data_IF_402465283963
#
_entry.id   IF_402465283963
#
_cell.length_a   1.000
_cell.length_b   1.000
_cell.length_c   1.000
_cell.angle_alpha   90.00
_cell.angle_beta   90.00
_cell.angle_gamma   90.00
#
_symmetry.space_group_name_H-M   'P 1'
#
loop_
_entity.id
_entity.type
_entity.pdbx_description
1 polymer ?
#
# COMPACT_ATOMS: atom_id res chain seq x y z
N UNK A 1 -62.72 52.97 -4.49
CA UNK A 1 -62.63 52.58 -3.30
C UNK A 1 -62.79 50.78 -4.18
N UNK A 2 -61.61 50.29 -3.77
CA UNK A 2 -62.08 48.93 -3.98
C UNK A 2 -62.24 48.36 -3.24
N UNK A 3 -63.23 47.74 -3.21
CA UNK A 3 -64.14 46.42 -2.37
C UNK A 3 -62.87 45.19 -1.97
N UNK A 4 -62.36 45.54 -0.78
CA UNK A 4 -61.78 44.36 -0.50
C UNK A 4 -62.38 42.75 -0.14
N UNK A 5 -62.60 42.30 -1.67
CA UNK A 5 -63.19 41.11 -1.36
C UNK A 5 -62.45 40.03 -0.92
N UNK A 6 -62.94 39.41 0.42
CA UNK A 6 -62.62 38.43 1.58
C UNK A 6 -63.26 37.27 1.07
N UNK A 7 -61.97 35.87 1.60
CA UNK A 7 -62.67 34.76 1.17
C UNK A 7 -61.89 33.84 2.08
N UNK A 8 -62.78 33.10 2.29
CA UNK A 8 -63.05 32.04 3.86
C UNK A 8 -61.81 30.59 3.72
N UNK A 9 -60.85 30.84 4.43
CA UNK A 9 -59.86 29.88 4.33
C UNK A 9 -60.16 28.24 5.01
N UNK A 10 -59.92 27.61 3.65
CA UNK A 10 -60.93 26.22 3.49
C UNK A 10 -60.13 25.06 4.71
N UNK A 11 -59.66 26.05 5.70
CA UNK A 11 -58.57 24.92 6.91
C UNK A 11 -59.29 25.62 7.86
N UNK A 12 -59.24 27.03 8.37
CA UNK A 12 -59.87 27.29 9.77
C UNK A 12 -60.79 28.40 9.80
N UNK A 13 -61.24 27.65 8.44
CA UNK A 13 -62.80 29.07 8.42
C UNK A 13 -62.77 30.54 8.22
N UNK A 14 -61.39 30.88 8.82
CA UNK A 14 -61.37 32.83 8.97
C UNK A 14 -61.09 33.40 7.45
N UNK A 15 -61.82 34.48 7.87
CA UNK A 15 -61.81 35.49 6.43
C UNK A 15 -59.95 35.82 6.17
N UNK A 16 -59.77 35.82 5.08
CA UNK A 16 -58.17 35.86 4.30
C UNK A 16 -58.52 37.04 3.05
N UNK A 17 -57.80 37.89 2.86
CA UNK A 17 -57.85 38.60 1.89
C UNK A 17 -57.41 38.00 0.27
N UNK A 18 -58.25 38.57 -0.59
CA UNK A 18 -58.12 37.68 -2.29
C UNK A 18 -56.71 38.40 -2.69
N UNK A 19 -55.43 37.13 -2.77
CA UNK A 19 -54.18 37.62 -3.04
C UNK A 19 -52.76 36.67 -1.95
N UNK A 20 -53.62 36.29 -0.90
CA UNK A 20 -52.63 35.50 0.15
C UNK A 20 -52.35 34.47 0.06
N UNK A 21 -51.30 34.43 -0.86
CA UNK A 21 -50.55 32.63 -0.91
C UNK A 21 -50.61 32.16 0.04
N UNK A 22 -50.65 32.01 1.39
CA UNK A 22 -50.34 31.24 2.74
C UNK A 22 -51.84 31.92 3.51
N UNK A 23 -52.30 31.46 4.50
CA UNK A 23 -53.09 32.07 5.65
C UNK A 23 -52.66 32.26 6.49
N UNK A 24 -52.70 33.77 7.49
CA UNK A 24 -52.18 34.29 8.45
C UNK A 24 -52.15 33.54 9.31
N UNK A 25 -53.41 32.63 10.09
CA UNK A 25 -53.89 32.18 11.14
C UNK A 25 -53.88 30.85 10.59
N UNK A 26 -53.33 29.87 9.87
CA UNK A 26 -53.56 28.29 10.15
C UNK A 26 -51.82 27.79 9.26
N UNK A 27 -51.34 28.99 8.63
CA UNK A 27 -50.27 28.69 7.76
C UNK A 27 -50.19 27.45 6.38
N UNK A 28 -51.71 27.53 6.37
CA UNK A 28 -52.04 26.45 5.14
C UNK A 28 -51.48 26.97 3.94
N UNK A 29 -51.34 27.37 2.52
CA UNK A 29 -51.13 27.20 1.91
C UNK A 29 -52.52 27.74 0.75
N UNK A 30 -53.23 28.45 0.43
CA UNK A 30 -54.17 29.13 -0.17
C UNK A 30 -54.14 28.50 -1.28
N UNK A 31 -53.34 28.49 -2.50
CA UNK A 31 -53.21 27.97 -3.52
C UNK A 31 -52.82 26.45 -4.09
N UNK A 32 -51.90 25.84 -3.09
CA UNK A 32 -51.94 24.37 -3.24
C UNK A 32 -53.22 23.40 -2.51
N UNK A 33 -53.79 24.35 -1.03
CA UNK A 33 -53.84 23.08 0.19
C UNK A 33 -53.21 22.33 1.08
N UNK A 34 -52.08 22.38 1.10
CA UNK A 34 -51.12 21.37 1.28
C UNK A 34 -50.76 22.38 2.82
N UNK A 35 -50.97 21.86 3.87
CA UNK A 35 -50.85 22.01 5.42
C UNK A 35 -48.91 22.36 5.36
N UNK A 36 -48.19 23.40 6.13
CA UNK A 36 -47.12 23.87 6.02
C UNK A 36 -46.26 22.28 6.25
N UNK A 37 -46.60 21.26 7.49
CA UNK A 37 -46.41 20.11 7.81
C UNK A 37 -45.98 19.13 7.04
N UNK A 38 -46.98 19.13 6.03
CA UNK A 38 -47.00 18.24 4.91
C UNK A 38 -45.31 18.17 4.14
N UNK A 39 -45.65 19.96 3.87
CA UNK A 39 -43.86 20.25 3.28
C UNK A 39 -42.97 20.03 4.15
N UNK A 40 -42.95 20.62 5.49
CA UNK A 40 -41.39 19.98 6.63
C UNK A 40 -41.43 18.53 6.66
N UNK A 41 -42.37 18.06 6.79
CA UNK A 41 -42.45 15.99 6.35
C UNK A 41 -42.21 15.78 5.12
N UNK A 42 -42.24 16.18 4.01
CA UNK A 42 -41.62 16.14 2.45
C UNK A 42 -40.02 16.58 2.61
N UNK A 43 -40.27 17.39 3.23
CA UNK A 43 -38.67 18.38 3.23
C UNK A 43 -37.48 16.97 4.10
N UNK A 44 -37.79 16.89 5.00
CA UNK A 44 -37.24 16.12 6.55
C UNK A 44 -37.64 14.93 5.60
N UNK A 45 -38.37 14.09 4.70
CA UNK A 45 -38.23 12.86 4.09
C UNK A 45 -37.32 12.62 3.07
N UNK A 46 -36.69 13.09 2.88
CA UNK A 46 -35.28 12.46 2.54
C UNK A 46 -34.61 12.28 3.20
N UNK A 47 -35.14 11.30 3.97
CA UNK A 47 -34.11 10.41 5.28
C UNK A 47 -33.25 9.61 4.72
N UNK A 48 -32.24 10.16 5.06
CA UNK A 48 -30.88 8.90 5.27
C UNK A 48 -31.26 7.57 4.72
N UNK A 49 -30.57 6.95 4.03
CA UNK A 49 -31.04 6.04 3.93
C UNK A 49 -29.54 5.17 4.33
N UNK A 50 -30.06 4.29 5.18
CA UNK A 50 -28.72 3.95 6.00
C UNK A 50 -28.44 2.69 5.48
N UNK A 51 -29.02 2.19 4.45
CA UNK A 51 -28.50 0.75 3.98
C UNK A 51 -27.45 0.80 3.13
N UNK A 52 -26.64 1.91 2.86
CA UNK A 52 -25.62 2.33 2.26
C UNK A 52 -24.22 2.60 3.06
N UNK A 53 -23.89 2.23 4.89
CA UNK A 53 -22.91 1.87 5.67
C UNK A 53 -22.26 0.28 5.10
N UNK A 54 -22.94 -0.43 4.76
CA UNK A 54 -22.17 -2.24 4.90
C UNK A 54 -22.03 -1.77 3.28
N UNK A 55 -22.72 -1.27 2.05
CA UNK A 55 -22.39 -1.35 0.99
C UNK A 55 -20.83 -0.60 0.63
N UNK A 56 -20.51 0.43 1.04
CA UNK A 56 -19.20 1.40 1.09
C UNK A 56 -18.00 1.02 1.77
N UNK A 57 -18.10 -0.14 2.95
CA UNK A 57 -17.60 -0.81 4.05
C UNK A 57 -17.12 -1.88 3.01
N UNK A 58 -17.99 -2.43 2.42
CA UNK A 58 -17.16 -4.04 1.64
C UNK A 58 -17.10 -3.44 0.44
N UNK A 59 -17.16 -2.31 -0.60
CA UNK A 59 -16.35 -1.94 -2.20
C UNK A 59 -14.89 -1.71 -1.21
N UNK A 60 -15.00 -1.00 -0.25
CA UNK A 60 -13.62 -0.21 0.03
C UNK A 60 -12.80 -1.34 0.49
N UNK A 61 -12.99 -2.38 0.82
CA UNK A 61 -12.30 -3.82 1.17
C UNK A 61 -12.02 -4.33 -0.26
N UNK A 62 -12.66 -4.50 -0.98
CA UNK A 62 -12.11 -5.14 -2.35
C UNK A 62 -11.38 -4.07 -3.26
N UNK A 63 -11.75 -2.71 -3.32
CA UNK A 63 -10.67 -1.78 -3.89
C UNK A 63 -9.37 -1.98 -3.03
N UNK A 64 -8.91 -1.75 -1.93
CA UNK A 64 -8.09 -1.98 -0.54
C UNK A 64 -7.27 -3.70 -0.99
N UNK A 65 -8.00 -4.70 -1.03
CA UNK A 65 -7.68 -5.90 -1.36
C UNK A 65 -6.92 -5.66 -2.91
N UNK A 66 -7.69 -5.03 -4.03
CA UNK A 66 -7.48 -5.15 -5.54
C UNK A 66 -6.28 -3.97 -5.81
N UNK A 67 -5.90 -3.24 -4.77
CA UNK A 67 -4.54 -1.97 -4.67
C UNK A 67 -3.53 -3.14 -4.16
N UNK A 68 -3.36 -4.05 -2.91
CA UNK A 68 -2.44 -5.10 -2.96
C UNK A 68 -2.22 -5.94 -3.67
N UNK A 69 -2.70 -6.73 -4.40
CA UNK A 69 -2.63 -7.64 -5.18
C UNK A 69 -2.10 -6.81 -6.51
N UNK A 70 -2.43 -5.71 -7.13
CA UNK A 70 -2.09 -4.49 -8.13
C UNK A 70 -0.69 -4.39 -7.90
N UNK A 71 -0.69 -3.54 -6.15
CA UNK A 71 0.93 -3.00 -6.22
C UNK A 71 2.31 -4.57 -6.19
N UNK A 72 1.71 -5.91 -5.45
CA UNK A 72 2.33 -7.41 -5.76
C UNK A 72 2.94 -7.48 -7.01
N UNK A 73 1.52 -7.42 -7.85
CA UNK A 73 2.41 -7.76 -9.68
C UNK A 73 2.84 -6.88 -10.06
N UNK A 74 2.78 -5.79 -9.96
CA UNK A 74 4.15 -4.26 -9.95
C UNK A 74 5.12 -4.76 -9.77
N UNK A 75 5.43 -4.84 -8.40
CA UNK A 75 6.77 -4.87 -7.61
C UNK A 75 7.71 -6.72 -7.96
N UNK A 76 6.48 -7.58 -8.87
CA UNK A 76 7.04 -8.79 -8.97
C UNK A 76 7.51 -8.91 -10.37
N UNK A 77 6.61 -8.36 -11.38
CA UNK A 77 6.89 -7.25 -12.48
C UNK A 77 8.29 -6.29 -12.44
N UNK A 78 8.63 -5.85 -11.68
CA UNK A 78 9.78 -4.75 -11.52
C UNK A 78 10.86 -5.76 -10.65
N UNK A 79 10.94 -6.36 -9.83
CA UNK A 79 11.66 -7.48 -9.68
C UNK A 79 12.05 -8.29 -10.18
N UNK A 80 11.59 -9.38 -10.84
CA UNK A 80 11.94 -10.02 -12.39
C UNK A 80 12.38 -9.20 -13.61
N UNK A 81 12.58 -7.91 -13.69
CA UNK A 81 13.06 -7.19 -14.57
C UNK A 81 14.58 -7.19 -14.03
N UNK A 82 14.76 -6.20 -12.82
CA UNK A 82 16.01 -6.31 -12.50
C UNK A 82 17.20 -7.24 -12.21
N UNK A 83 16.44 -8.41 -11.95
CA UNK A 83 17.02 -9.83 -11.85
C UNK A 83 17.35 -9.83 -13.34
N UNK A 84 16.93 -9.94 -14.20
CA UNK A 84 17.16 -9.72 -15.78
C UNK A 84 18.38 -9.10 -16.45
N UNK A 85 18.14 -7.55 -15.60
CA UNK A 85 19.08 -6.64 -16.46
C UNK A 85 20.24 -6.74 -15.67
N UNK A 86 20.62 -6.88 -14.17
CA UNK A 86 21.71 -7.11 -13.32
C UNK A 86 21.92 -8.50 -12.56
N UNK A 87 21.80 -9.30 -13.10
CA UNK A 87 22.23 -10.60 -12.59
C UNK A 87 23.48 -11.03 -11.71
N UNK A 88 24.77 -9.62 -12.54
CA UNK A 88 25.71 -9.85 -11.14
C UNK A 88 25.71 -9.35 -10.00
N UNK A 89 24.32 -9.07 -9.64
CA UNK A 89 24.47 -8.57 -8.61
C UNK A 89 23.68 -9.59 -7.08
N UNK A 90 22.98 -10.38 -8.03
CA UNK A 90 22.36 -11.27 -7.49
C UNK A 90 22.78 -12.86 -7.56
N UNK A 91 23.68 -13.45 -8.43
CA UNK A 91 24.01 -15.00 -8.43
C UNK A 91 25.32 -14.75 -7.41
N UNK A 92 26.20 -14.08 -6.72
CA UNK A 92 27.17 -14.27 -6.29
C UNK A 92 26.59 -14.39 -4.94
N UNK A 93 26.17 -13.30 -4.14
CA UNK A 93 25.23 -13.98 -3.04
C UNK A 93 24.19 -15.18 -2.43
N UNK A 94 23.42 -15.56 -3.83
CA UNK A 94 22.83 -16.70 -3.91
C UNK A 94 23.56 -18.16 -3.94
N UNK A 95 24.77 -17.55 -4.49
CA UNK A 95 25.50 -18.55 -4.89
C UNK A 95 26.69 -19.56 -3.10
N UNK A 96 27.01 -17.95 -2.62
CA UNK A 96 27.32 -17.81 -1.32
C UNK A 96 26.52 -18.88 -0.78
N UNK A 97 25.16 -18.05 -0.32
CA UNK A 97 24.50 -18.92 0.63
C UNK A 97 24.01 -20.21 0.61
N UNK A 98 23.79 -20.41 -0.71
CA UNK A 98 23.44 -21.92 -1.05
C UNK A 98 24.92 -22.98 -0.58
N UNK A 99 26.40 -22.30 -0.51
CA UNK A 99 27.79 -22.93 0.04
C UNK A 99 27.49 -22.74 1.48
N UNK A 100 26.87 -21.79 2.04
CA UNK A 100 26.61 -21.69 3.35
C UNK A 100 26.37 -22.82 4.02
N UNK A 101 24.84 -23.24 3.15
CA UNK A 101 23.83 -23.89 3.85
C UNK A 101 23.95 -25.37 3.99
N UNK A 102 25.41 -25.73 2.86
CA UNK A 102 25.57 -26.58 2.32
C UNK A 102 27.01 -27.31 3.67
N UNK A 103 27.41 -26.40 4.29
CA UNK A 103 28.31 -26.03 5.25
C UNK A 103 27.77 -26.41 6.44
N UNK A 104 26.60 -25.72 7.04
CA UNK A 104 25.77 -25.92 8.26
C UNK A 104 25.05 -27.25 7.91
N UNK A 105 24.95 -27.81 6.85
CA UNK A 105 23.89 -29.30 6.93
C UNK A 105 25.12 -30.33 7.04
N UNK A 106 26.41 -29.82 6.62
CA UNK A 106 27.83 -30.81 7.19
C UNK A 106 28.17 -30.59 8.74
N UNK A 107 27.99 -29.21 8.95
CA UNK A 107 28.30 -29.45 10.69
C UNK A 107 27.34 -29.93 11.28
N UNK A 108 26.20 -29.81 11.02
CA UNK A 108 25.13 -30.21 12.13
C UNK A 108 25.18 -32.10 11.75
N UNK A 109 25.46 -32.72 10.96
CA UNK A 109 25.56 -34.01 10.58
C UNK A 109 27.21 -34.27 11.67
N UNK A 110 27.72 -33.79 11.46
CA UNK A 110 29.51 -33.63 12.27
C UNK A 110 29.11 -33.97 13.93
N UNK A 111 28.15 -32.63 13.84
CA UNK A 111 27.82 -32.66 15.63
C UNK A 111 27.19 -33.78 16.33
N UNK A 112 26.27 -34.23 14.88
CA UNK A 112 25.17 -35.86 15.23
C UNK A 112 26.30 -36.94 15.80
N UNK A 113 27.36 -37.00 14.60
CA UNK A 113 27.81 -38.33 14.80
C UNK A 113 29.38 -37.85 16.03
N UNK A 114 29.12 -36.43 17.11
CA UNK A 114 30.06 -36.76 18.28
C UNK A 114 31.12 -35.74 17.64
N UNK A 115 31.58 -35.65 16.57
CA UNK A 115 32.72 -35.24 15.96
C UNK A 115 32.40 -33.28 15.78
N UNK A 116 32.53 -33.28 18.15
CA UNK A 116 32.65 -31.53 17.37
C UNK A 116 33.84 -30.41 17.14
N UNK A 117 35.05 -30.84 17.04
CA UNK A 117 36.13 -30.52 16.82
C UNK A 117 36.05 -29.87 15.14
N UNK A 118 35.76 -31.03 14.57
CA UNK A 118 35.16 -31.02 12.81
C UNK A 118 34.61 -30.03 12.68
N UNK A 119 32.87 -30.31 13.63
CA UNK A 119 32.14 -29.27 13.55
C UNK A 119 32.03 -27.81 13.55
N UNK A 120 32.88 -27.53 14.99
CA UNK A 120 32.99 -26.45 15.38
C UNK A 120 34.13 -25.29 14.02
N UNK A 121 35.16 -26.07 13.20
CA UNK A 121 35.64 -25.67 11.93
C UNK A 121 35.02 -25.54 11.27
N UNK A 122 33.82 -26.12 10.94
CA UNK A 122 32.90 -26.21 9.71
C UNK A 122 32.12 -24.96 10.01
N UNK A 123 31.40 -24.88 11.32
CA UNK A 123 30.86 -23.26 11.59
C UNK A 123 31.63 -22.36 11.58
N UNK A 124 33.15 -22.52 11.97
CA UNK A 124 34.05 -21.44 11.77
C UNK A 124 34.16 -20.97 10.07
N UNK A 125 34.60 -21.34 9.18
CA UNK A 125 34.65 -21.41 8.16
C UNK A 125 33.32 -20.80 7.44
N UNK A 126 31.99 -21.11 7.76
CA UNK A 126 30.67 -20.76 7.40
C UNK A 126 30.66 -19.49 7.74
N UNK A 127 31.20 -18.93 9.00
CA UNK A 127 30.86 -17.85 9.43
C UNK A 127 32.03 -16.73 8.81
N UNK A 128 32.82 -16.66 8.34
CA UNK A 128 33.62 -16.11 7.60
C UNK A 128 33.36 -15.70 6.13
N UNK A 129 32.60 -16.89 5.77
CA UNK A 129 32.11 -16.64 4.16
C UNK A 129 30.79 -15.84 4.62
N UNK A 130 30.34 -15.85 5.46
CA UNK A 130 28.83 -14.41 5.64
C UNK A 130 29.44 -13.27 5.73
N UNK A 131 30.51 -13.38 6.91
CA UNK A 131 30.91 -12.26 7.10
C UNK A 131 31.86 -11.05 5.67
N UNK A 132 32.30 -12.02 5.02
CA UNK A 132 32.84 -11.60 3.64
C UNK A 132 32.03 -11.43 2.60
N UNK A 133 30.21 -12.48 2.47
CA UNK A 133 29.08 -11.62 1.87
C UNK A 133 28.68 -10.07 2.38
N UNK A 134 28.66 -9.64 3.76
CA UNK A 134 27.93 -8.64 4.41
C UNK A 134 28.75 -7.57 3.53
N UNK A 135 30.55 -7.73 4.04
CA UNK A 135 31.15 -6.61 3.43
C UNK A 135 30.95 -6.70 1.52
N UNK A 136 30.89 -7.51 1.07
CA UNK A 136 30.02 -7.51 -0.46
C UNK A 136 29.09 -6.76 -0.81
N UNK A 137 28.27 -7.26 0.37
CA UNK A 137 26.28 -6.86 -0.07
C UNK A 137 26.83 -5.79 0.61
N UNK A 138 27.49 -5.25 1.13
CA UNK A 138 27.55 -3.51 1.71
C UNK A 138 28.03 -2.53 0.07
N UNK A 139 29.13 -3.39 0.29
CA UNK A 139 29.83 -2.05 -0.94
C UNK A 139 29.00 -2.51 -2.50
N UNK A 140 28.35 -3.37 -2.80
CA UNK A 140 27.51 -3.31 -3.80
C UNK A 140 25.97 -2.31 -3.83
N UNK A 141 25.23 -2.42 -2.45
CA UNK A 141 24.24 -1.29 -2.13
C UNK A 141 25.27 0.29 -2.03
N UNK A 142 26.31 0.33 -1.25
CA UNK A 142 27.25 1.64 -2.03
C UNK A 142 27.57 2.08 -3.15
N UNK A 143 27.88 0.96 -4.17
CA UNK A 143 27.65 1.59 -6.04
C UNK A 143 26.59 1.72 -6.70
N UNK A 144 25.29 1.41 -5.55
CA UNK A 144 24.02 1.67 -6.39
C UNK A 144 23.68 2.71 -5.82
N UNK A 145 24.45 3.77 -6.01
CA UNK A 145 24.30 5.62 -5.66
C UNK A 145 22.87 5.90 -6.52
N UNK A 146 21.92 6.24 -6.15
CA UNK A 146 21.05 7.05 -6.79
C UNK A 146 21.68 8.22 -6.80
N UNK A 147 21.30 8.51 -7.99
CA UNK A 147 22.08 9.35 -9.11
C UNK A 147 21.98 10.78 -8.42
N UNK A 148 22.56 11.45 -7.62
CA UNK A 148 22.21 12.72 -6.83
C UNK A 148 21.37 13.75 -7.96
N UNK A 149 20.34 14.15 -7.40
CA UNK A 149 19.18 14.95 -8.12
C UNK A 149 20.45 16.04 -9.28
N UNK A 150 20.10 15.59 -10.67
CA UNK A 150 20.31 15.96 -11.59
C UNK A 150 21.59 16.67 -11.45
N UNK A 151 22.68 14.92 -11.87
CA UNK A 151 23.62 14.54 -12.76
C UNK A 151 23.85 14.20 -14.01
N UNK A 152 23.37 15.98 -14.66
CA UNK A 152 23.33 15.77 -15.91
C UNK A 152 24.32 14.76 -16.63
N UNK A 153 23.66 13.95 -17.28
CA UNK A 153 24.07 12.67 -17.88
C UNK A 153 25.37 13.36 -19.30
N UNK A 154 26.67 13.96 -18.66
CA UNK A 154 27.15 13.99 -19.85
C UNK A 154 28.44 13.16 -20.44
N UNK A 155 27.88 12.00 -20.67
CA UNK A 155 28.28 10.85 -20.90
C UNK A 155 28.85 10.95 -22.17
N UNK A 156 29.90 10.87 -22.95
CA UNK A 156 30.27 11.70 -24.63
C UNK A 156 30.30 10.58 -25.20
N UNK A 157 29.57 9.10 -24.83
CA UNK A 157 29.22 7.99 -25.50
C UNK A 157 28.40 7.10 -25.37
N UNK A 158 27.52 6.99 -26.43
CA UNK A 158 26.11 6.56 -26.47
C UNK A 158 26.17 5.05 -26.95
N UNK A 159 27.06 4.64 -26.85
CA UNK A 159 27.28 2.86 -26.44
C UNK A 159 27.55 2.71 -25.16
N UNK A 160 28.09 3.51 -23.92
CA UNK A 160 28.28 3.08 -22.53
C UNK A 160 27.13 3.81 -21.98
N UNK A 161 25.57 3.27 -22.96
CA UNK A 161 24.33 3.06 -21.82
C UNK A 161 24.07 2.29 -20.65
N UNK A 162 24.31 2.56 -19.52
CA UNK A 162 24.18 2.18 -18.14
C UNK A 162 22.70 1.85 -18.31
N UNK A 163 23.00 0.32 -18.24
CA UNK A 163 21.39 -0.31 -17.99
C UNK A 163 20.64 -0.23 -17.18
N UNK A 164 19.31 0.46 -17.78
CA UNK A 164 18.48 1.34 -17.29
C UNK A 164 17.28 0.68 -16.24
N UNK A 165 17.66 0.09 -15.07
CA UNK A 165 16.90 -0.89 -13.88
C UNK A 165 16.43 0.23 -12.79
N UNK A 166 15.26 -0.83 -12.36
CA UNK A 166 14.77 0.27 -11.25
C UNK A 166 15.56 0.18 -9.58
N UNK A 167 16.67 0.99 -8.93
CA UNK A 167 17.60 0.58 -8.34
C UNK A 167 16.80 0.66 -6.94
N UNK A 168 15.51 1.49 -6.86
CA UNK A 168 15.05 0.89 -5.39
C UNK A 168 14.79 -0.53 -5.71
N UNK A 169 14.28 -0.85 -6.36
CA UNK A 169 13.99 -2.66 -6.29
C UNK A 169 15.69 -2.93 -6.00
N UNK A 170 16.25 -3.15 -6.69
CA UNK A 170 17.90 -3.74 -6.60
C UNK A 170 18.32 -3.60 -4.96
N UNK A 171 17.75 -2.12 -4.51
CA UNK A 171 18.47 -1.99 -3.04
C UNK A 171 17.62 -2.76 -2.17
N UNK A 172 15.96 -2.79 -2.36
CA UNK A 172 15.16 -3.73 -1.54
C UNK A 172 15.73 -5.06 -1.51
N UNK A 173 16.28 -5.62 -2.84
CA UNK A 173 16.34 -7.07 -2.94
C UNK A 173 17.94 -7.45 -2.33
N UNK A 174 19.06 -6.47 -2.02
CA UNK A 174 20.02 -6.45 -1.35
C UNK A 174 19.52 -6.46 -0.37
N UNK A 175 19.07 -5.57 0.08
CA UNK A 175 18.57 -5.50 1.87
C UNK A 175 17.98 -7.21 1.81
N UNK A 176 17.08 -7.56 1.42
CA UNK A 176 16.14 -9.07 1.47
C UNK A 176 17.58 -9.56 1.73
N UNK A 177 18.71 -9.85 0.90
CA UNK A 177 19.50 -11.07 0.83
C UNK A 177 20.34 -11.09 2.04
N UNK A 178 20.71 -9.51 2.75
CA UNK A 178 21.31 -9.46 4.14
C UNK A 178 21.14 -9.93 5.19
N UNK A 179 19.43 -9.75 4.91
CA UNK A 179 18.50 -9.91 6.50
C UNK A 179 18.31 -11.85 6.22
N UNK A 180 18.67 -12.12 4.89
CA UNK A 180 18.93 -14.02 4.89
C UNK A 180 19.96 -14.21 5.32
N UNK A 181 21.45 -13.45 5.12
CA UNK A 181 22.51 -13.57 5.78
C UNK A 181 22.20 -13.53 7.31
N UNK A 182 22.05 -12.76 7.54
CA UNK A 182 21.69 -12.29 9.23
C UNK A 182 21.01 -13.71 10.04
N UNK A 183 20.26 -13.86 9.11
CA UNK A 183 19.46 -15.22 10.03
C UNK A 183 20.23 -16.20 10.00
N UNK A 184 21.26 -16.53 8.51
CA UNK A 184 22.03 -17.46 9.29
C UNK A 184 23.47 -17.53 10.20
N UNK A 185 23.55 -16.04 10.06
CA UNK A 185 24.73 -16.00 11.67
C UNK A 185 24.04 -16.74 12.51
N UNK A 186 22.94 -15.95 12.94
CA UNK A 186 21.97 -17.01 13.92
C UNK A 186 21.85 -18.47 14.18
N UNK A 187 22.00 -19.25 12.92
CA UNK A 187 22.32 -20.71 13.32
C UNK A 187 23.28 -21.03 13.96
N UNK A 188 24.57 -20.23 13.20
CA UNK A 188 25.89 -20.80 13.52
C UNK A 188 26.21 -20.20 15.30
N UNK A 189 26.64 -21.67 15.93
CA UNK A 189 26.82 -21.22 16.99
C UNK A 189 27.92 -20.29 17.85
N UNK A 190 27.40 -19.47 18.67
CA UNK A 190 28.74 -18.14 19.09
C UNK A 190 29.75 -19.55 19.75
N UNK A 191 30.91 -18.68 19.00
CA UNK A 191 32.40 -19.41 19.49
C UNK A 191 32.78 -19.02 20.81
#
# INVERSE_FOLDING_TARGET
MAEEARLQCPSCGKEVGLGEIECPHCGVNLKSGEAYETRVKQAKGKQEHPEHFGGRVGAAVVVALGLIFFAGFMYERASRKVLADVPEFFRPPVETLQKVDDMLARADQQQAMGESAAAGKTFADARHELEGLVEWLQKTDESIRSDAAYAQDTNPHPWRQQKEYNRGVAKRQLKNLRAKVELRFKRIPAA
#
